data_IF_766444979314
#
_entry.id   IF_766444979314
#
_cell.length_a   1.000
_cell.length_b   1.000
_cell.length_c   1.000
_cell.angle_alpha   90.00
_cell.angle_beta   90.00
_cell.angle_gamma   90.00
#
_symmetry.space_group_name_H-M   'P 1'
#
loop_
_entity.id
_entity.type
_entity.pdbx_description
1 polymer ?
#
# COMPACT_ATOMS: atom_id res chain seq x y z
N UNK A 1 16.86 42.92 -20.29
CA UNK A 1 15.67 42.28 -20.61
C UNK A 1 15.66 40.85 -20.46
N UNK A 2 16.04 39.60 -19.71
CA UNK A 2 16.23 38.31 -19.79
C UNK A 2 15.03 37.66 -19.61
N UNK A 3 14.63 37.16 -19.88
CA UNK A 3 13.13 36.78 -20.07
C UNK A 3 13.78 34.71 -19.74
N UNK A 4 13.31 35.02 -18.42
CA UNK A 4 13.05 33.81 -17.55
C UNK A 4 12.04 32.62 -18.09
N UNK A 5 12.61 32.01 -18.66
CA UNK A 5 11.50 31.35 -18.71
C UNK A 5 11.45 30.03 -17.86
N UNK A 6 9.98 30.02 -16.98
CA UNK A 6 9.82 29.32 -16.35
C UNK A 6 9.13 27.44 -16.81
N UNK A 7 9.78 26.80 -16.74
CA UNK A 7 9.78 25.30 -17.54
C UNK A 7 8.38 24.81 -16.17
N UNK A 8 7.81 24.89 -16.40
CA UNK A 8 6.20 24.12 -15.75
C UNK A 8 6.09 23.12 -16.13
N UNK A 9 6.66 22.11 -15.59
CA UNK A 9 6.40 20.47 -15.98
C UNK A 9 5.19 20.12 -15.21
N UNK A 10 4.31 20.04 -16.45
CA UNK A 10 2.84 19.29 -16.49
C UNK A 10 2.87 18.23 -16.36
N UNK A 11 2.75 17.89 -14.99
CA UNK A 11 2.92 16.18 -14.54
C UNK A 11 1.53 15.55 -14.97
N UNK A 12 1.55 15.00 -16.36
CA UNK A 12 -0.02 14.58 -16.85
C UNK A 12 -0.19 13.30 -15.95
N UNK A 13 -1.05 13.57 -15.12
CA UNK A 13 -1.61 11.98 -14.57
C UNK A 13 -2.18 11.62 -15.31
N UNK A 14 -2.00 11.05 -15.69
CA UNK A 14 -3.00 10.15 -16.74
C UNK A 14 -4.20 9.11 -15.82
N UNK A 15 -5.18 9.36 -15.50
CA UNK A 15 -5.80 8.71 -14.49
C UNK A 15 -6.52 7.69 -16.07
N UNK A 16 -5.70 6.58 -15.56
CA UNK A 16 -5.99 5.28 -16.10
C UNK A 16 -7.53 4.80 -15.31
N UNK A 17 -8.51 4.98 -16.30
CA UNK A 17 -10.03 4.66 -15.67
C UNK A 17 -9.92 3.33 -15.28
N UNK A 18 -10.50 2.85 -14.38
CA UNK A 18 -10.49 1.58 -13.89
C UNK A 18 -9.58 1.31 -13.49
N UNK A 19 -8.57 1.77 -12.31
CA UNK A 19 -8.02 1.33 -10.74
C UNK A 19 -8.43 1.78 -10.14
N UNK A 20 -8.28 1.19 -8.80
CA UNK A 20 -8.71 1.76 -7.09
C UNK A 20 -8.05 3.29 -6.94
N UNK A 21 -8.68 3.93 -6.12
CA UNK A 21 -7.95 5.73 -6.66
C UNK A 21 -6.51 5.82 -5.98
N UNK A 22 -6.43 4.56 -5.14
CA UNK A 22 -5.08 4.86 -4.71
C UNK A 22 -4.13 4.13 -5.37
N UNK A 23 -3.71 2.79 -6.14
CA UNK A 23 -3.15 2.65 -7.01
C UNK A 23 -2.62 3.07 -8.39
N UNK A 24 -1.56 2.71 -8.55
CA UNK A 24 -0.67 3.40 -10.07
C UNK A 24 -0.02 2.21 -10.38
N UNK A 25 0.53 2.84 -11.86
CA UNK A 25 1.58 1.76 -12.32
C UNK A 25 2.70 2.50 -12.49
N UNK A 26 3.84 2.17 -12.39
CA UNK A 26 5.18 2.96 -12.40
C UNK A 26 6.01 2.15 -12.64
N UNK A 27 7.04 2.12 -13.90
CA UNK A 27 8.01 1.48 -14.72
C UNK A 27 7.89 -0.14 -14.25
N UNK A 28 6.42 -0.66 -14.48
CA UNK A 28 5.92 -1.92 -15.05
C UNK A 28 5.57 -2.16 -13.52
N UNK A 29 5.33 -1.62 -12.25
CA UNK A 29 5.36 -2.63 -11.14
C UNK A 29 3.86 -1.81 -10.40
N UNK A 30 3.19 -2.43 -9.60
CA UNK A 30 1.83 -1.83 -9.01
C UNK A 30 1.95 -1.28 -7.79
N UNK A 31 1.99 -0.11 -7.58
CA UNK A 31 2.24 0.75 -6.50
C UNK A 31 0.77 0.84 -5.66
N UNK A 32 0.54 1.41 -4.26
CA UNK A 32 -0.53 1.40 -3.87
C UNK A 32 0.03 2.73 -3.20
N UNK A 33 -0.58 4.03 -3.31
CA UNK A 33 -0.08 5.31 -2.37
C UNK A 33 -0.88 6.03 -2.15
N UNK A 34 -1.10 6.58 -0.85
CA UNK A 34 -2.25 6.99 -0.36
C UNK A 34 -1.71 8.55 0.72
N UNK A 35 -2.01 9.45 0.53
CA UNK A 35 -1.71 10.71 1.36
C UNK A 35 -2.72 11.17 2.27
N UNK A 36 -2.43 11.11 3.72
CA UNK A 36 -3.03 11.24 5.15
C UNK A 36 -2.87 12.96 5.58
N UNK A 37 -3.92 13.64 6.43
CA UNK A 37 -3.68 14.39 7.02
C UNK A 37 -3.22 14.29 8.23
N UNK A 38 -2.12 14.75 8.94
CA UNK A 38 -2.15 14.85 10.57
C UNK A 38 -0.33 14.98 10.56
N UNK A 39 -0.90 15.49 12.51
CA UNK A 39 0.11 16.53 13.09
C UNK A 39 1.26 15.57 13.84
N UNK A 40 0.63 14.45 13.58
CA UNK A 40 1.85 13.09 14.27
C UNK A 40 3.63 13.14 13.90
N UNK A 41 4.51 13.16 14.61
CA UNK A 41 5.82 13.27 14.18
C UNK A 41 6.24 11.57 13.52
N UNK A 42 7.10 11.62 13.00
CA UNK A 42 7.63 10.45 12.15
C UNK A 42 7.85 9.28 13.42
N UNK A 43 7.94 9.69 14.92
CA UNK A 43 7.73 8.26 15.53
C UNK A 43 6.51 8.17 16.24
N UNK A 44 5.35 9.32 16.07
CA UNK A 44 4.50 8.90 16.70
C UNK A 44 3.82 7.57 15.52
N UNK A 45 4.15 8.13 14.55
CA UNK A 45 3.99 7.04 12.95
C UNK A 45 4.35 5.84 13.32
N UNK A 46 5.59 5.82 13.52
CA UNK A 46 6.40 4.48 13.65
C UNK A 46 5.78 4.10 14.70
N UNK A 47 5.37 4.29 15.86
CA UNK A 47 5.08 3.68 17.29
C UNK A 47 3.63 3.00 16.82
N UNK A 48 2.74 3.64 16.09
CA UNK A 48 1.52 3.29 15.86
C UNK A 48 1.50 2.14 14.76
N UNK A 49 2.38 2.18 14.08
CA UNK A 49 2.76 1.10 12.85
C UNK A 49 3.44 0.00 13.65
N UNK A 50 4.01 -0.18 14.69
CA UNK A 50 4.60 -1.20 15.58
C UNK A 50 3.55 -1.46 16.25
N UNK A 51 2.44 -0.90 17.00
CA UNK A 51 1.73 -0.97 17.74
C UNK A 51 0.47 -2.15 16.93
N UNK A 52 0.44 -1.89 15.63
CA UNK A 52 -0.35 -2.98 15.09
C UNK A 52 0.13 -4.28 14.98
N UNK A 53 1.49 -5.10 14.88
CA UNK A 53 1.76 -5.66 15.05
C UNK A 53 2.27 -6.63 13.30
N UNK A 54 3.02 -7.80 13.56
CA UNK A 54 3.00 -8.49 12.12
C UNK A 54 4.22 -8.19 11.16
N UNK A 55 4.84 -7.22 11.88
CA UNK A 55 6.12 -6.74 10.93
C UNK A 55 7.42 -7.39 11.25
N UNK A 56 7.91 -7.99 9.91
CA UNK A 56 9.01 -8.74 10.28
C UNK A 56 10.35 -7.73 9.88
N UNK A 57 10.60 -6.85 9.20
CA UNK A 57 11.24 -5.23 9.60
C UNK A 57 10.49 -4.29 9.50
N UNK A 58 10.66 -3.46 10.51
CA UNK A 58 10.41 -1.70 10.47
C UNK A 58 11.75 -0.76 11.41
N UNK A 59 12.28 0.01 10.90
CA UNK A 59 12.72 1.10 10.81
C UNK A 59 12.80 2.65 10.52
N UNK A 60 13.13 3.14 11.24
CA UNK A 60 13.42 4.71 10.76
C UNK A 60 14.73 5.01 10.30
N UNK A 61 14.57 5.68 9.04
CA UNK A 61 15.80 6.77 8.09
C UNK A 61 15.48 7.69 7.63
N UNK A 62 15.85 8.37 8.99
CA UNK A 62 15.51 10.29 8.30
C UNK A 62 14.23 10.41 8.97
N UNK A 63 13.58 10.84 7.70
CA UNK A 63 12.17 11.15 8.21
C UNK A 63 11.37 9.93 7.41
N UNK A 64 11.71 8.96 7.18
CA UNK A 64 11.01 7.81 6.69
C UNK A 64 11.07 6.56 7.51
N UNK A 65 9.62 5.73 7.25
CA UNK A 65 9.45 4.56 8.08
C UNK A 65 9.82 3.81 6.79
N UNK A 66 11.02 2.51 7.18
CA UNK A 66 9.98 1.29 5.93
C UNK A 66 10.02 0.06 7.06
N UNK A 67 9.54 -0.57 6.06
CA UNK A 67 8.39 -1.89 6.87
C UNK A 67 8.85 -2.79 5.73
N UNK A 68 8.51 -4.17 6.51
CA UNK A 68 8.06 -5.31 5.68
C UNK A 68 6.97 -5.61 6.58
N UNK A 69 5.78 -6.04 6.18
CA UNK A 69 4.50 -7.04 7.02
C UNK A 69 4.19 -8.16 6.16
N UNK A 70 4.36 -9.14 7.08
CA UNK A 70 3.72 -10.38 6.64
C UNK A 70 2.42 -10.37 7.21
N UNK A 71 1.11 -10.51 6.16
CA UNK A 71 -0.04 -10.83 6.28
C UNK A 71 -0.67 -11.90 6.34
N UNK A 72 -1.66 -12.70 7.31
CA UNK A 72 -2.54 -13.72 7.51
C UNK A 72 -3.17 -13.24 6.72
N UNK A 73 -3.69 -13.78 5.43
CA UNK A 73 -4.78 -13.61 4.30
C UNK A 73 -6.00 -13.56 5.06
N UNK A 74 -6.31 -15.08 5.87
CA UNK A 74 -7.31 -15.41 6.76
C UNK A 74 -7.86 -14.33 7.63
N UNK A 75 -7.01 -14.47 8.26
CA UNK A 75 -7.17 -13.64 9.86
C UNK A 75 -7.69 -12.04 9.99
N UNK A 76 -6.76 -11.18 8.74
CA UNK A 76 -6.50 -9.97 8.55
C UNK A 76 -7.99 -9.35 8.01
N UNK A 77 -8.28 -10.43 6.70
CA UNK A 77 -9.30 -10.02 5.83
C UNK A 77 -10.70 -10.47 6.12
N UNK A 78 -10.71 -11.10 6.87
CA UNK A 78 -12.21 -11.65 7.69
C UNK A 78 -11.92 -10.79 8.87
N UNK A 79 -11.19 -9.95 9.75
CA UNK A 79 -11.41 -8.78 10.38
C UNK A 79 -11.61 -8.03 9.81
N UNK A 80 -12.02 -7.15 8.19
CA UNK A 80 -12.36 -5.88 7.34
C UNK A 80 -13.34 -7.00 6.50
N UNK A 81 -14.34 -7.87 6.93
CA UNK A 81 -15.79 -8.07 6.59
C UNK A 81 -15.63 -9.12 5.57
N UNK A 82 -14.17 -9.62 5.18
CA UNK A 82 -14.03 -10.32 3.55
C UNK A 82 -14.53 -12.05 3.97
N UNK A 83 -15.37 -12.51 3.61
CA UNK A 83 -15.37 -14.39 3.73
C UNK A 83 -14.28 -14.89 2.99
N UNK A 84 -14.23 -16.01 3.74
CA UNK A 84 -12.77 -16.64 3.03
C UNK A 84 -13.37 -17.21 1.53
N UNK A 85 -14.81 -17.75 1.44
CA UNK A 85 -14.67 -18.56 0.48
C UNK A 85 -14.92 -17.35 -0.87
N UNK A 86 -14.99 -16.15 -1.04
CA UNK A 86 -14.98 -15.36 -1.77
C UNK A 86 -13.18 -14.83 -2.24
N UNK A 87 -12.16 -15.35 -1.77
CA UNK A 87 -11.03 -15.11 -2.20
C UNK A 87 -10.64 -15.67 -3.47
N UNK A 88 -9.49 -15.29 -4.13
CA UNK A 88 -8.95 -15.98 -4.97
C UNK A 88 -8.27 -16.88 -4.48
N UNK A 89 -7.67 -17.92 -5.10
CA UNK A 89 -6.75 -19.14 -4.04
C UNK A 89 -5.76 -19.05 -3.46
N UNK A 90 -5.19 -17.77 -4.52
CA UNK A 90 -3.96 -17.43 -4.29
C UNK A 90 -3.40 -16.79 -2.94
N UNK A 91 -4.34 -15.51 -2.85
CA UNK A 91 -4.55 -15.10 -1.41
C UNK A 91 -4.63 -16.03 0.16
N UNK A 92 -5.20 -17.00 -0.11
CA UNK A 92 -5.40 -18.08 1.12
C UNK A 92 -4.46 -18.34 2.00
N UNK A 93 -2.95 -18.35 1.41
CA UNK A 93 -1.67 -18.72 2.36
C UNK A 93 -1.22 -17.63 2.58
N UNK A 94 -1.78 -16.64 2.84
CA UNK A 94 -1.04 -15.05 3.03
C UNK A 94 -0.11 -14.57 2.48
N UNK A 95 0.83 -13.64 2.43
CA UNK A 95 1.83 -12.51 1.68
C UNK A 95 2.72 -11.70 2.79
N UNK A 96 3.45 -10.85 1.51
CA UNK A 96 4.39 -9.93 2.70
C UNK A 96 4.37 -8.42 1.08
N UNK A 97 4.39 -7.37 2.08
CA UNK A 97 4.90 -6.28 1.34
C UNK A 97 5.83 -5.42 1.93
N UNK A 98 5.95 -4.64 1.20
CA UNK A 98 7.20 -3.85 1.88
C UNK A 98 6.62 -2.48 1.73
N UNK A 99 6.91 -1.56 2.52
CA UNK A 99 6.14 -0.13 2.63
C UNK A 99 7.04 1.06 3.10
N UNK A 100 6.47 2.26 2.80
CA UNK A 100 7.45 2.96 3.11
C UNK A 100 6.28 4.54 3.08
N UNK A 101 6.63 5.15 4.86
CA UNK A 101 6.17 5.94 5.43
C UNK A 101 6.80 7.26 4.91
N UNK A 102 6.58 8.00 4.73
CA UNK A 102 7.25 9.55 4.57
C UNK A 102 6.32 10.47 5.01
N UNK A 103 7.41 11.43 6.48
CA UNK A 103 6.68 12.22 6.89
C UNK A 103 6.93 13.72 6.08
N UNK A 104 5.69 14.79 5.80
CA UNK A 104 6.11 15.86 5.69
C UNK A 104 5.03 17.40 6.49
N UNK A 105 5.16 18.18 6.66
CA UNK A 105 4.53 19.18 7.35
C UNK A 105 3.39 19.00 7.11
N UNK A 106 1.87 18.69 8.18
CA UNK A 106 0.71 18.32 8.07
C UNK A 106 0.23 17.34 7.87
N UNK A 107 1.25 16.39 7.21
CA UNK A 107 0.68 14.81 6.10
C UNK A 107 2.00 13.96 6.35
N UNK A 108 1.68 12.84 6.15
CA UNK A 108 2.32 11.64 5.90
C UNK A 108 1.40 10.81 4.53
N UNK A 109 2.77 10.60 3.86
CA UNK A 109 2.31 9.43 2.51
C UNK A 109 2.46 8.33 2.81
N UNK A 110 1.53 7.22 2.88
CA UNK A 110 2.53 5.83 2.81
C UNK A 110 2.45 5.13 1.37
N UNK A 111 3.16 4.58 0.89
CA UNK A 111 3.54 3.74 -0.53
C UNK A 111 3.96 2.14 -0.28
N UNK A 112 3.02 1.34 -0.80
CA UNK A 112 3.00 0.11 -1.01
C UNK A 112 3.91 -0.80 -2.06
N UNK A 113 4.84 -1.15 -1.97
CA UNK A 113 5.66 -2.28 -2.99
C UNK A 113 6.10 -3.48 -3.00
N UNK A 114 6.39 -4.44 -3.56
CA UNK A 114 6.63 -5.58 -3.68
C UNK A 114 5.14 -6.50 -3.28
N UNK A 115 4.24 -6.33 -3.37
CA UNK A 115 3.21 -7.44 -2.86
C UNK A 115 3.75 -8.75 -3.16
N UNK A 116 3.40 -9.36 -2.57
CA UNK A 116 4.23 -11.18 -2.90
C UNK A 116 3.36 -11.55 -2.48
N UNK A 117 2.61 -12.86 -2.85
CA UNK A 117 1.88 -13.81 -2.27
C UNK A 117 2.43 -15.14 -1.88
N UNK A 118 2.15 -15.85 -1.08
CA UNK A 118 2.74 -17.37 -0.44
C UNK A 118 1.71 -18.42 -1.25
N UNK A 119 2.23 -19.25 -2.01
CA UNK A 119 1.24 -20.43 -2.49
C UNK A 119 1.82 -21.52 -2.26
N UNK A 120 1.35 -22.39 -1.48
CA UNK A 120 1.55 -23.58 -0.91
C UNK A 120 3.19 -23.84 -0.67
N UNK A 121 3.62 -22.46 0.18
CA UNK A 121 5.06 -22.38 1.25
C UNK A 121 5.94 -22.32 0.11
N UNK A 122 5.86 -22.28 -1.11
CA UNK A 122 7.40 -22.17 -1.90
C UNK A 122 7.09 -21.48 -2.81
N UNK A 123 6.14 -20.78 -3.20
CA UNK A 123 5.50 -20.33 -4.73
C UNK A 123 5.34 -18.95 -4.23
N UNK A 124 6.00 -17.62 -4.32
CA UNK A 124 5.56 -16.70 -4.67
C UNK A 124 5.69 -16.23 -5.90
N UNK A 125 4.13 -15.92 -5.85
CA UNK A 125 3.33 -15.07 -6.88
C UNK A 125 3.41 -13.43 -6.61
N UNK A 126 4.13 -12.88 -7.12
CA UNK A 126 3.62 -11.30 -6.98
C UNK A 126 2.52 -10.78 -7.56
N UNK A 127 1.84 -9.12 -6.72
CA UNK A 127 0.93 -9.01 -7.68
C UNK A 127 0.57 -8.40 -8.77
N UNK A 128 1.98 -8.31 -9.48
CA UNK A 128 2.65 -7.40 -10.69
C UNK A 128 2.10 -8.67 -11.77
N UNK A 129 2.69 -9.71 -11.86
CA UNK A 129 2.59 -11.17 -12.61
C UNK A 129 0.80 -11.67 -12.48
N UNK A 130 0.42 -11.36 -11.09
CA UNK A 130 -1.34 -11.68 -11.70
C UNK A 130 -2.00 -10.33 -12.59
N UNK A 131 -1.98 -9.17 -12.12
CA UNK A 131 -2.76 -8.22 -12.20
C UNK A 131 -2.26 -7.35 -13.77
N UNK A 132 -0.72 -7.08 -13.91
CA UNK A 132 -0.43 -6.89 -14.93
C UNK A 132 -0.11 -7.56 -16.20
N UNK A 133 -0.54 -6.90 -17.63
CA UNK A 133 0.03 -7.82 -18.76
C UNK A 133 0.46 -6.84 -19.98
N UNK A 134 1.86 -6.50 -20.08
CA UNK A 134 2.56 -5.88 -20.56
C UNK A 134 2.67 -4.17 -19.80
N UNK A 135 2.52 -4.23 -19.21
CA UNK A 135 2.31 -2.52 -18.07
C UNK A 135 1.27 -2.55 -17.85
N UNK A 136 0.33 -2.78 -18.87
CA UNK A 136 -1.37 -2.43 -17.92
C UNK A 136 -2.00 -3.04 -17.49
N UNK A 137 -3.19 -3.03 -16.96
CA UNK A 137 -4.10 -3.72 -15.73
C UNK A 137 -4.87 -4.77 -16.80
N UNK A 138 -5.03 -5.83 -16.08
CA UNK A 138 -5.70 -6.75 -16.46
C UNK A 138 -7.18 -6.65 -16.29
N UNK A 139 -7.93 -6.17 -17.61
CA UNK A 139 -9.64 -6.07 -17.20
C UNK A 139 -10.21 -7.31 -16.97
N UNK A 140 -9.50 -8.24 -16.10
CA UNK A 140 -10.28 -9.12 -15.60
C UNK A 140 -11.43 -8.70 -14.26
N UNK A 141 -12.58 -9.62 -14.04
CA UNK A 141 -13.17 -9.09 -12.38
C UNK A 141 -12.44 -9.83 -11.28
N UNK A 142 -11.88 -10.74 -10.92
CA UNK A 142 -11.26 -11.26 -10.84
C UNK A 142 -9.61 -10.53 -9.94
N UNK A 143 -8.98 -9.71 -10.91
CA UNK A 143 -7.83 -8.86 -10.85
C UNK A 143 -8.46 -7.62 -10.12
N UNK A 144 -9.96 -7.14 -10.50
CA UNK A 144 -10.06 -5.66 -10.15
C UNK A 144 -10.46 -6.31 -8.32
N UNK A 145 -11.18 -7.00 -8.31
CA UNK A 145 -11.66 -7.73 -6.82
C UNK A 145 -10.73 -7.62 -5.89
N UNK A 146 -9.24 -8.14 -5.74
CA UNK A 146 -8.14 -7.94 -5.60
C UNK A 146 -7.62 -6.88 -5.33
N UNK A 147 -7.34 -5.87 -5.91
CA UNK A 147 -6.91 -4.45 -6.27
C UNK A 147 -7.91 -3.90 -5.08
N UNK A 148 -8.92 -4.12 -5.25
CA UNK A 148 -10.23 -3.53 -4.77
C UNK A 148 -10.09 -3.79 -2.94
N UNK A 149 -9.64 -5.29 -2.57
CA UNK A 149 -9.46 -5.45 -1.64
C UNK A 149 -8.76 -4.99 -1.10
N UNK A 150 -7.04 -5.03 -1.34
CA UNK A 150 -6.01 -4.35 -0.80
C UNK A 150 -6.44 -3.15 -1.10
N UNK A 151 -7.10 -2.14 -1.70
CA UNK A 151 -6.75 -0.80 -1.75
C UNK A 151 -7.54 -0.29 -0.40
N UNK A 152 -8.97 -1.11 -0.19
CA UNK A 152 -9.81 -1.05 1.29
C UNK A 152 -8.34 -1.12 2.76
N UNK A 153 -7.78 -2.48 2.54
CA UNK A 153 -7.28 -2.76 3.32
C UNK A 153 -5.86 -1.97 3.94
N UNK A 154 -5.59 -1.73 2.95
CA UNK A 154 -4.34 -0.56 2.93
C UNK A 154 -4.90 0.59 3.64
N UNK A 155 -5.54 1.43 2.93
CA UNK A 155 -6.76 1.97 3.76
C UNK A 155 -6.83 2.26 5.37
N UNK A 156 -7.34 0.90 5.79
CA UNK A 156 -7.79 0.70 7.09
C UNK A 156 -6.72 0.51 7.86
N UNK A 157 -5.55 -0.30 6.98
CA UNK A 157 -4.51 -0.51 7.94
C UNK A 157 -3.30 1.27 8.26
N UNK A 158 -3.43 2.02 7.11
CA UNK A 158 -2.83 2.97 7.30
C UNK A 158 -3.20 4.32 7.71
N UNK A 159 -4.59 4.37 8.27
CA UNK A 159 -4.94 5.73 8.10
C UNK A 159 -4.72 5.46 10.09
N UNK A 160 -3.71 6.86 10.16
CA UNK A 160 -3.64 6.66 11.62
C UNK A 160 -4.14 8.63 12.17
N UNK A 161 -5.28 8.97 11.31
CA UNK A 161 -5.96 10.11 11.41
C UNK A 161 -6.51 10.33 12.85
N UNK A 162 -7.26 9.42 13.55
CA UNK A 162 -7.99 9.02 14.70
C UNK A 162 -7.25 7.98 15.78
N UNK A 163 -5.75 7.90 15.57
CA UNK A 163 -5.00 7.00 16.71
C UNK A 163 -4.81 8.15 17.66
N UNK A 164 -5.63 8.64 18.70
CA UNK A 164 -4.93 8.96 20.08
C UNK A 164 -3.81 8.06 20.51
N UNK A 165 -2.22 8.67 20.31
CA UNK A 165 -1.29 7.96 21.01
C UNK A 165 -1.76 8.33 22.65
N UNK A 166 -2.33 7.16 22.76
CA UNK A 166 -2.55 7.08 24.21
C UNK A 166 -0.93 7.27 25.09
N UNK A 167 -0.73 8.71 25.35
CA UNK A 167 0.09 8.72 26.33
C UNK A 167 -0.03 8.71 27.77
N UNK A 168 0.99 7.75 28.03
CA UNK A 168 0.93 7.22 29.68
C UNK A 168 1.84 7.71 30.08
#
# INVERSE_FOLDING_TARGET
>A
MKNLLVLTSLVISMVISGLPHNFKIESNNLIWQKVYDSDNSIYELYESLRQQGNYEKIYIVRDEVIFTINFESKNELEAHGYKTWSYPSFLKPGGKFTGYLQKKEGKYRVTITNIDFNWNGDFVENIDDAALKKGEMRENTRTKKVIQLFDRYFNDKFDFSNSEVQNW
#
